data_IF_568957491400
#
_entry.id   IF_568957491400
#
_cell.length_a   1.000
_cell.length_b   1.000
_cell.length_c   1.000
_cell.angle_alpha   90.00
_cell.angle_beta   90.00
_cell.angle_gamma   90.00
#
_symmetry.space_group_name_H-M   'P 1'
#
loop_
_entity.id
_entity.type
_entity.pdbx_description
1 polymer ?
#
# COMPACT_ATOMS: atom_id res chain seq x y z
N UNK A 1 -6.83 -10.60 -15.06
CA UNK A 1 -7.08 -9.77 -13.80
C UNK A 1 -7.56 -10.70 -13.04
N UNK A 2 -8.75 -11.66 -13.43
CA UNK A 2 -9.57 -12.44 -12.83
C UNK A 2 -8.30 -13.22 -11.94
N UNK A 3 -7.28 -13.46 -11.92
CA UNK A 3 -6.24 -14.29 -11.20
C UNK A 3 -5.82 -13.73 -9.68
N UNK A 4 -5.65 -12.27 -10.09
CA UNK A 4 -5.28 -11.81 -8.89
C UNK A 4 -6.09 -11.86 -7.38
N UNK A 5 -7.00 -11.31 -7.91
CA UNK A 5 -8.60 -11.06 -6.48
C UNK A 5 -8.34 -12.80 -6.30
N UNK A 6 -8.28 -13.74 -6.35
CA UNK A 6 -8.34 -15.33 -5.71
C UNK A 6 -6.52 -15.29 -4.77
N UNK A 7 -5.70 -14.91 -5.38
CA UNK A 7 -4.76 -14.98 -4.86
C UNK A 7 -4.58 -14.20 -3.64
N UNK A 8 -5.25 -13.20 -3.31
CA UNK A 8 -5.03 -12.00 -1.36
C UNK A 8 -5.80 -12.83 -0.85
N UNK A 9 -7.32 -13.05 -1.47
CA UNK A 9 -7.94 -13.30 -0.50
C UNK A 9 -8.05 -15.21 0.11
N UNK A 10 -7.18 -16.44 -1.06
CA UNK A 10 -6.48 -17.35 -0.54
C UNK A 10 -5.36 -17.32 0.09
N UNK A 11 -4.35 -15.88 0.12
CA UNK A 11 -3.09 -15.88 0.77
C UNK A 11 -3.38 -15.87 2.39
N UNK A 12 -4.50 -14.70 2.83
CA UNK A 12 -4.87 -14.58 3.89
C UNK A 12 -5.91 -15.74 4.88
N UNK A 13 -6.54 -16.77 3.96
CA UNK A 13 -6.90 -18.03 4.27
C UNK A 13 -5.83 -19.03 4.25
N UNK A 14 -5.23 -19.28 3.40
CA UNK A 14 -4.22 -20.69 3.59
C UNK A 14 -2.96 -19.88 4.89
N UNK A 15 -3.33 -18.96 5.22
CA UNK A 15 -1.86 -18.50 6.55
C UNK A 15 -2.47 -19.40 7.88
N UNK A 16 -4.04 -19.26 7.18
CA UNK A 16 -4.99 -19.59 9.15
C UNK A 16 -5.40 -20.87 8.85
N UNK A 17 -5.20 -21.93 7.79
CA UNK A 17 -5.60 -23.04 7.89
C UNK A 17 -4.08 -24.00 8.05
N UNK A 18 -3.29 -23.53 8.21
CA UNK A 18 -1.79 -24.53 7.93
C UNK A 18 -1.68 -24.94 9.44
N UNK A 19 -2.21 -24.74 10.85
CA UNK A 19 -1.80 -25.16 12.15
C UNK A 19 -3.22 -25.91 12.53
N UNK A 20 -3.45 -27.02 11.86
CA UNK A 20 -4.41 -28.00 12.25
C UNK A 20 -3.94 -29.36 11.81
N UNK A 21 -3.31 -29.71 13.31
CA UNK A 21 -2.84 -31.07 14.10
C UNK A 21 -1.45 -31.83 13.71
N UNK A 22 -1.15 -31.89 14.91
CA UNK A 22 -0.93 -33.39 15.23
C UNK A 22 -0.50 -33.82 16.76
N UNK A 23 -0.32 -34.69 17.58
CA UNK A 23 -0.90 -35.25 18.78
C UNK A 23 0.24 -35.59 19.91
N UNK A 24 0.38 -35.22 20.98
CA UNK A 24 0.80 -35.51 22.04
C UNK A 24 2.38 -36.22 21.87
N UNK A 25 3.13 -36.41 22.42
CA UNK A 25 4.09 -37.03 23.44
C UNK A 25 4.49 -36.44 24.82
N UNK A 26 4.04 -36.63 26.22
CA UNK A 26 4.58 -36.64 27.49
C UNK A 26 5.95 -37.20 27.72
N UNK A 27 7.05 -36.12 27.75
CA UNK A 27 8.26 -36.45 28.42
C UNK A 27 8.30 -35.81 29.69
N UNK A 28 8.68 -36.64 30.80
CA UNK A 28 9.34 -35.54 32.19
C UNK A 28 10.54 -35.47 32.06
N UNK A 29 10.68 -34.67 32.93
CA UNK A 29 12.38 -34.54 33.80
C UNK A 29 13.29 -33.62 32.98
N UNK A 30 13.68 -32.29 33.31
CA UNK A 30 14.52 -31.93 34.55
C UNK A 30 14.87 -30.47 34.51
N UNK A 31 14.33 -30.20 35.68
CA UNK A 31 15.02 -28.76 36.31
C UNK A 31 16.60 -28.77 36.09
N UNK A 32 17.14 -27.79 35.62
CA UNK A 32 18.49 -26.97 35.65
C UNK A 32 18.38 -25.40 35.41
N UNK A 33 18.90 -24.43 36.78
CA UNK A 33 18.41 -23.56 37.48
C UNK A 33 20.09 -22.83 36.21
N UNK A 34 19.83 -22.22 35.12
CA UNK A 34 21.04 -21.29 34.95
C UNK A 34 20.52 -19.60 34.36
N UNK A 35 21.43 -18.87 35.56
CA UNK A 35 21.23 -17.73 35.56
C UNK A 35 21.81 -16.86 34.06
N UNK A 36 21.10 -16.57 33.04
CA UNK A 36 22.12 -15.83 32.44
C UNK A 36 21.35 -14.64 32.06
N UNK A 37 22.16 -13.37 32.35
CA UNK A 37 20.99 -12.21 32.18
C UNK A 37 20.84 -11.58 30.76
N UNK A 38 19.50 -11.66 30.40
CA UNK A 38 18.58 -10.94 29.62
C UNK A 38 18.79 -9.89 29.40
N UNK A 39 19.89 -9.09 28.89
CA UNK A 39 19.52 -7.73 28.09
C UNK A 39 18.17 -7.71 27.71
N UNK A 40 17.17 -6.80 28.14
CA UNK A 40 15.77 -7.43 27.91
C UNK A 40 15.95 -6.34 26.39
N UNK A 41 16.00 -6.38 25.47
CA UNK A 41 15.88 -6.24 23.90
C UNK A 41 14.03 -5.09 24.31
N UNK A 42 14.34 -4.26 24.46
CA UNK A 42 12.81 -3.00 24.45
C UNK A 42 12.53 -3.61 23.47
N UNK A 43 10.51 -4.13 23.46
CA UNK A 43 10.14 -4.74 22.23
C UNK A 43 10.11 -3.34 21.70
N UNK A 44 10.33 -3.55 20.17
CA UNK A 44 10.58 -2.82 19.55
C UNK A 44 9.45 -2.24 18.79
N UNK A 45 9.19 -0.97 19.49
CA UNK A 45 7.48 -0.53 19.59
C UNK A 45 7.01 -0.65 17.95
N UNK A 46 6.09 -1.37 18.01
CA UNK A 46 5.38 -1.67 16.58
C UNK A 46 4.68 -0.54 16.41
N UNK A 47 5.28 -0.16 14.73
CA UNK A 47 5.20 1.41 14.58
C UNK A 47 3.24 1.73 14.87
N UNK A 48 2.84 2.72 15.23
CA UNK A 48 1.82 3.13 15.60
C UNK A 48 0.87 3.15 13.84
N UNK A 49 0.32 2.11 13.84
CA UNK A 49 -0.57 2.31 12.49
C UNK A 49 -1.47 3.32 12.48
N UNK A 50 -0.99 4.16 12.29
CA UNK A 50 -1.88 5.81 12.02
C UNK A 50 -2.63 5.35 10.89
N UNK A 51 -4.11 5.71 10.71
CA UNK A 51 -4.94 5.89 9.59
C UNK A 51 -5.31 7.33 9.76
N UNK A 52 -4.73 8.18 9.98
CA UNK A 52 -4.68 9.71 9.38
C UNK A 52 -4.37 9.96 8.14
N UNK A 53 -5.44 10.55 7.54
CA UNK A 53 -5.17 10.78 5.78
C UNK A 53 -4.63 11.43 5.53
N UNK A 54 -3.39 11.25 4.48
CA UNK A 54 -2.32 12.16 3.83
C UNK A 54 -2.89 13.39 3.28
N UNK A 55 -2.46 14.55 3.88
CA UNK A 55 -3.20 15.82 3.11
C UNK A 55 -2.87 15.77 1.75
N UNK A 56 -3.51 16.00 1.21
CA UNK A 56 -2.85 16.33 -0.56
C UNK A 56 -3.03 17.80 -0.63
N UNK A 57 -2.22 18.51 -1.27
CA UNK A 57 -1.66 19.85 -1.52
C UNK A 57 -3.19 20.08 -2.56
N UNK A 58 -3.66 21.45 -2.24
CA UNK A 58 -4.57 21.93 -2.96
C UNK A 58 -4.06 22.17 -4.32
N UNK A 59 -4.99 22.39 -5.43
CA UNK A 59 -4.42 22.82 -6.19
C UNK A 59 -4.23 24.41 -6.26
N UNK A 60 -3.30 24.46 -7.48
CA UNK A 60 -2.63 25.93 -7.40
C UNK A 60 -3.25 26.62 -8.50
N UNK A 61 -4.40 26.22 -9.32
CA UNK A 61 -5.46 27.03 -9.37
C UNK A 61 -7.01 26.47 -9.20
N UNK A 62 -7.83 27.45 -8.88
CA UNK A 62 -9.27 26.57 -8.51
C UNK A 62 -9.70 25.88 -9.33
N UNK A 63 -10.28 24.21 -9.05
CA UNK A 63 -11.07 23.18 -9.48
C UNK A 63 -11.53 23.34 -10.58
N UNK A 64 -12.94 24.53 -10.59
CA UNK A 64 -13.22 24.79 -11.71
C UNK A 64 -12.73 25.52 -12.93
N UNK A 65 -11.83 25.57 -12.73
CA UNK A 65 -10.76 26.16 -13.87
C UNK A 65 -9.73 25.06 -14.37
N UNK A 66 -10.00 23.52 -13.95
CA UNK A 66 -9.27 22.19 -14.66
C UNK A 66 -10.21 21.67 -15.24
N UNK A 67 -9.79 20.87 -16.30
CA UNK A 67 -10.74 20.31 -17.62
C UNK A 67 -11.91 19.12 -16.39
N UNK A 68 -12.77 19.22 -16.88
CA UNK A 68 -13.96 18.10 -16.45
C UNK A 68 -13.39 17.05 -16.61
N UNK A 69 -12.33 16.68 -17.13
CA UNK A 69 -11.61 15.54 -16.94
C UNK A 69 -11.55 15.25 -15.54
N UNK A 70 -10.53 15.80 -15.67
CA UNK A 70 -9.60 16.29 -14.12
C UNK A 70 -10.76 16.20 -12.59
N UNK A 71 -11.73 17.02 -13.13
CA UNK A 71 -12.31 17.64 -12.01
C UNK A 71 -13.06 16.04 -11.95
N UNK A 72 -13.93 15.40 -12.83
CA UNK A 72 -14.50 14.12 -12.54
C UNK A 72 -13.18 12.93 -11.86
N UNK A 73 -12.16 12.86 -12.25
CA UNK A 73 -11.46 11.74 -11.51
C UNK A 73 -10.96 12.95 -9.89
N UNK A 74 -11.01 13.78 -9.41
CA UNK A 74 -10.69 13.93 -8.40
C UNK A 74 -11.79 13.82 -7.56
N UNK A 75 -12.81 13.90 -8.11
CA UNK A 75 -14.14 13.39 -7.18
C UNK A 75 -14.19 11.55 -6.94
N UNK A 76 -14.05 11.17 -7.75
CA UNK A 76 -13.27 9.81 -7.98
C UNK A 76 -12.78 9.44 -6.51
N UNK A 77 -11.69 9.96 -6.38
CA UNK A 77 -10.85 9.86 -5.87
C UNK A 77 -11.03 10.17 -4.14
N UNK A 78 -11.61 11.55 -4.52
CA UNK A 78 -12.59 12.04 -3.18
C UNK A 78 -13.21 10.76 -2.21
N UNK A 79 -14.08 10.24 -3.27
CA UNK A 79 -15.20 9.03 -2.78
C UNK A 79 -14.66 8.10 -2.72
N UNK A 80 -13.60 7.65 -3.51
CA UNK A 80 -12.90 6.64 -2.80
C UNK A 80 -12.40 6.44 -1.55
N UNK A 81 -11.35 7.52 -1.10
CA UNK A 81 -11.05 7.20 0.21
C UNK A 81 -11.53 8.14 1.26
N UNK A 82 -12.60 8.45 1.03
CA UNK A 82 -14.16 8.88 2.32
C UNK A 82 -14.36 7.58 2.37
N UNK A 83 -14.75 6.42 2.09
CA UNK A 83 -14.99 5.13 1.97
C UNK A 83 -13.69 4.38 3.04
N UNK A 84 -13.86 4.50 4.14
CA UNK A 84 -12.49 3.96 5.30
C UNK A 84 -13.61 2.42 5.10
N UNK A 85 -12.00 1.68 5.92
CA UNK A 85 -12.29 0.53 6.28
C UNK A 85 -13.69 0.41 7.67
N UNK A 86 -14.44 -0.22 7.78
CA UNK A 86 -15.44 -0.94 8.65
C UNK A 86 -14.36 -0.89 9.73
N UNK A 87 -14.98 -0.53 10.85
CA UNK A 87 -15.10 -0.15 12.37
C UNK A 87 -14.35 -2.09 13.01
N UNK A 88 -12.93 -2.32 13.32
CA UNK A 88 -12.52 -3.37 14.04
C UNK A 88 -13.33 -4.06 14.68
N UNK A 89 -12.95 -5.39 15.33
CA UNK A 89 -14.21 -5.70 16.10
C UNK A 89 -13.26 -5.02 18.04
N UNK A 90 -13.75 -5.17 18.38
CA UNK A 90 -13.34 -4.59 20.28
C UNK A 90 -12.30 -5.71 20.51
N UNK A 91 -12.54 -6.72 20.33
CA UNK A 91 -12.18 -7.59 20.98
C UNK A 91 -10.50 -7.86 19.73
N UNK A 92 -9.76 -8.63 20.36
CA UNK A 92 -8.64 -8.91 19.55
C UNK A 92 -8.31 -10.47 19.23
N UNK A 93 -10.09 -11.25 19.51
CA UNK A 93 -9.69 -12.30 19.49
C UNK A 93 -9.37 -13.35 17.86
N UNK A 94 -8.57 -14.43 17.98
CA UNK A 94 -8.75 -14.68 16.19
C UNK A 94 -10.30 -15.09 15.88
N UNK A 95 -10.56 -15.56 16.28
CA UNK A 95 -12.48 -15.65 15.63
C UNK A 95 -12.80 -14.35 15.23
N UNK A 96 -12.94 -13.06 16.17
CA UNK A 96 -13.81 -12.39 15.98
C UNK A 96 -12.87 -11.85 14.78
N UNK A 97 -11.52 -11.42 14.76
CA UNK A 97 -10.68 -10.37 13.86
C UNK A 97 -11.12 -11.34 12.23
N UNK A 98 -11.14 -12.70 12.16
CA UNK A 98 -11.20 -13.52 11.14
C UNK A 98 -12.80 -12.92 10.50
N UNK A 99 -13.67 -13.28 11.19
CA UNK A 99 -14.89 -12.81 11.06
C UNK A 99 -15.45 -11.45 10.74
N UNK A 100 -14.38 -10.49 11.05
CA UNK A 100 -14.49 -9.23 10.17
C UNK A 100 -13.63 -9.55 9.23
N UNK A 101 -12.36 -10.27 9.28
CA UNK A 101 -11.56 -10.11 7.62
C UNK A 101 -12.11 -10.35 6.59
N UNK A 102 -12.93 -11.96 6.76
CA UNK A 102 -13.76 -12.25 5.71
C UNK A 102 -15.04 -11.53 5.44
N UNK A 103 -15.87 -11.05 6.46
CA UNK A 103 -16.99 -10.44 5.96
C UNK A 103 -16.92 -9.04 5.51
N UNK A 104 -17.09 -7.77 6.48
CA UNK A 104 -17.01 -6.69 5.88
C UNK A 104 -15.89 -5.84 5.30
N UNK A 105 -14.91 -6.15 6.08
CA UNK A 105 -13.37 -5.76 5.29
C UNK A 105 -13.41 -6.44 3.89
N UNK A 106 -13.28 -7.52 3.69
CA UNK A 106 -12.83 -7.81 2.61
C UNK A 106 -14.25 -7.61 1.21
N UNK A 107 -15.40 -7.64 2.05
CA UNK A 107 -16.15 -6.13 1.26
C UNK A 107 -15.70 -4.97 0.63
N UNK A 108 -15.46 -4.26 1.73
CA UNK A 108 -14.73 -3.05 1.38
C UNK A 108 -13.44 -2.97 0.75
N UNK A 109 -12.81 -4.11 1.05
CA UNK A 109 -11.54 -4.47 -0.20
C UNK A 109 -11.87 -4.74 -1.70
N UNK A 110 -12.89 -5.37 -2.01
CA UNK A 110 -13.36 -5.11 -3.15
C UNK A 110 -14.12 -3.87 -3.56
N UNK A 111 -15.04 -3.27 -3.38
CA UNK A 111 -15.68 -1.92 -3.29
C UNK A 111 -14.51 -1.07 -3.97
N UNK A 112 -12.97 -1.08 -2.63
CA UNK A 112 -11.96 -0.16 -3.12
C UNK A 112 -11.05 -0.78 -4.19
N UNK A 113 -11.08 -1.74 -4.60
CA UNK A 113 -10.61 -2.20 -5.74
C UNK A 113 -11.37 -1.82 -6.73
N UNK A 114 -12.40 -2.03 -6.68
CA UNK A 114 -13.52 -1.61 -7.91
C UNK A 114 -13.09 0.16 -8.45
N UNK A 115 -13.27 1.02 -6.79
CA UNK A 115 -12.98 2.12 -7.79
C UNK A 115 -11.46 2.93 -7.95
N UNK A 116 -10.47 2.25 -7.34
CA UNK A 116 -9.09 2.27 -8.12
C UNK A 116 -9.42 1.75 -9.52
N UNK A 117 -9.67 1.18 -10.24
CA UNK A 117 -9.91 0.72 -11.24
C UNK A 117 -11.06 1.76 -12.52
N UNK A 118 -11.78 1.83 -11.30
CA UNK A 118 -13.02 2.86 -12.18
C UNK A 118 -11.75 4.61 -12.06
N UNK A 119 -11.01 4.92 -11.33
CA UNK A 119 -10.11 6.39 -11.42
C UNK A 119 -9.29 5.56 -12.26
N UNK A 120 -8.14 4.68 -12.30
CA UNK A 120 -7.25 3.97 -13.45
C UNK A 120 -8.01 4.22 -14.69
N UNK A 121 -9.50 4.05 -15.44
CA UNK A 121 -9.63 4.13 -16.28
C UNK A 121 -10.20 5.56 -16.63
N UNK A 122 -10.43 6.19 -15.41
CA UNK A 122 -10.72 7.70 -15.68
C UNK A 122 -9.48 8.79 -15.90
N UNK A 123 -7.98 7.99 -15.41
CA UNK A 123 -6.75 8.98 -16.38
C UNK A 123 -6.77 8.98 -17.63
N UNK A 124 -6.85 7.75 -18.32
CA UNK A 124 -6.98 7.53 -20.10
C UNK A 124 -7.58 8.80 -21.00
N UNK A 125 -8.42 9.49 -20.65
CA UNK A 125 -8.87 10.80 -21.59
C UNK A 125 -7.89 12.15 -21.12
N UNK A 126 -7.18 11.58 -19.73
CA UNK A 126 -6.18 13.06 -19.34
C UNK A 126 -5.24 12.42 -20.09
N UNK A 127 -4.93 11.25 -20.81
CA UNK A 127 -3.33 11.48 -21.33
C UNK A 127 -2.64 12.22 -21.83
N UNK A 128 -3.58 13.67 -23.00
CA UNK A 128 -3.20 13.92 -24.10
C UNK A 128 -3.73 15.32 -22.98
N UNK A 129 -3.96 14.88 -21.71
CA UNK A 129 -4.41 16.98 -21.29
C UNK A 129 -2.78 17.56 -21.04
N UNK A 130 -2.66 18.87 -20.26
CA UNK A 130 -1.90 19.45 -20.21
C UNK A 130 -0.57 19.30 -18.82
N UNK A 131 0.57 19.19 -19.30
CA UNK A 131 1.48 18.07 -18.04
C UNK A 131 1.42 18.36 -16.82
N UNK A 132 0.34 19.91 -16.37
CA UNK A 132 -0.30 19.89 -15.30
C UNK A 132 -1.10 19.38 -14.11
N UNK A 133 -2.40 18.85 -15.56
CA UNK A 133 -3.45 18.74 -15.28
C UNK A 133 -2.96 16.73 -15.39
N UNK A 134 -1.86 16.06 -16.19
CA UNK A 134 -1.02 14.86 -15.96
C UNK A 134 -0.82 14.86 -14.91
N UNK A 135 -0.30 15.73 -14.26
CA UNK A 135 0.97 15.80 -12.85
C UNK A 135 -0.23 15.69 -11.81
N UNK A 136 -1.66 16.53 -11.58
CA UNK A 136 -2.51 16.36 -10.24
C UNK A 136 -2.81 15.11 -10.91
N UNK A 137 -3.41 14.75 -11.75
CA UNK A 137 -4.41 13.55 -12.01
C UNK A 137 -3.72 12.03 -11.54
N UNK A 138 -1.86 11.91 -11.74
CA UNK A 138 -1.31 10.87 -11.68
C UNK A 138 -0.83 11.38 -10.07
N UNK A 139 -0.56 11.77 -8.74
CA UNK A 139 -0.63 12.21 -7.87
C UNK A 139 -1.63 12.12 -7.31
N UNK A 140 -3.08 12.06 -7.43
CA UNK A 140 -4.22 11.82 -6.98
C UNK A 140 -4.66 10.32 -7.09
N UNK A 141 -3.92 9.66 -7.71
CA UNK A 141 -4.04 8.26 -8.27
C UNK A 141 -3.04 7.53 -7.28
N UNK A 142 -1.89 7.84 -7.20
CA UNK A 142 -0.95 7.73 -6.37
C UNK A 142 -1.11 7.77 -4.95
N UNK A 143 -1.73 8.61 -4.47
CA UNK A 143 -2.32 8.92 -3.50
C UNK A 143 -3.34 7.51 -2.88
N UNK A 144 -4.71 7.40 -3.99
CA UNK A 144 -5.41 6.37 -3.77
C UNK A 144 -4.98 5.56 -3.69
N UNK A 145 -3.83 4.82 -4.21
CA UNK A 145 -2.73 3.46 -4.10
C UNK A 145 -2.38 2.90 -2.70
N UNK A 146 -1.53 4.60 -2.30
CA UNK A 146 -1.11 4.76 -1.25
C UNK A 146 -1.85 4.79 0.16
N UNK A 147 -3.09 5.31 -0.07
CA UNK A 147 -3.97 5.41 1.28
C UNK A 147 -4.92 3.59 1.48
N UNK A 148 -5.05 3.45 0.69
CA UNK A 148 -5.64 1.87 0.45
C UNK A 148 -4.44 0.92 0.66
N UNK A 149 -3.11 1.28 0.83
CA UNK A 149 -2.36 -0.04 1.56
C UNK A 149 -1.89 0.54 2.71
N UNK A 150 -2.16 1.94 3.15
CA UNK A 150 -2.39 2.38 4.54
C UNK A 150 -3.44 1.59 5.55
N UNK A 151 -4.34 1.67 5.05
CA UNK A 151 -5.64 1.24 5.13
C UNK A 151 -5.48 -0.30 5.54
N UNK A 152 -5.07 -1.18 4.86
CA UNK A 152 -5.11 -2.22 5.12
C UNK A 152 -3.61 -3.21 5.69
N UNK A 153 -2.92 -2.36 6.05
CA UNK A 153 -2.01 -2.34 6.58
C UNK A 153 -1.84 -2.28 8.18
N UNK A 154 -3.24 -1.17 8.14
CA UNK A 154 -4.02 -0.54 9.35
C UNK A 154 -4.72 -1.84 9.93
N UNK A 155 -5.27 -2.97 9.42
CA UNK A 155 -6.05 -3.74 9.71
C UNK A 155 -5.44 -4.99 10.96
N UNK A 156 -6.32 -5.33 12.15
CA UNK A 156 -6.17 -5.46 12.82
C UNK A 156 -6.06 -6.91 13.21
N UNK A 157 -4.82 -7.30 13.86
CA UNK A 157 -3.93 -8.72 13.81
C UNK A 157 -4.51 -9.40 14.93
N UNK A 158 -4.93 -10.31 15.18
CA UNK A 158 -5.04 -11.41 15.67
C UNK A 158 -4.04 -11.45 17.54
N UNK A 159 -4.57 -11.60 18.96
CA UNK A 159 -3.85 -11.41 19.80
C UNK A 159 -3.09 -12.88 20.16
N UNK A 160 -3.73 -13.90 19.22
CA UNK A 160 -2.65 -15.10 19.17
C UNK A 160 -1.20 -14.99 18.33
N UNK A 161 -1.49 -14.24 17.52
CA UNK A 161 -0.36 -13.73 16.21
C UNK A 161 0.44 -12.59 16.54
N UNK A 162 -0.19 -11.80 17.64
CA UNK A 162 0.52 -10.65 18.04
C UNK A 162 1.39 -10.93 19.41
N UNK A 163 1.08 -11.91 19.82
CA UNK A 163 1.32 -12.56 21.35
C UNK A 163 2.74 -13.70 20.95
N UNK A 164 2.82 -13.98 19.62
CA UNK A 164 4.25 -14.87 19.09
C UNK A 164 5.06 -13.81 17.95
N UNK A 165 6.41 -13.79 18.18
CA UNK A 165 6.79 -13.05 17.76
C UNK A 165 7.29 -13.60 16.21
N UNK A 166 7.13 -15.01 16.15
CA UNK A 166 7.94 -15.55 15.08
C UNK A 166 6.90 -15.71 13.76
N UNK A 167 5.17 -16.02 15.00
CA UNK A 167 4.03 -15.68 13.83
C UNK A 167 3.97 -14.14 13.09
N UNK A 168 4.36 -13.18 13.95
CA UNK A 168 3.96 -12.08 14.10
C UNK A 168 5.02 -11.23 12.61
N UNK A 169 6.28 -12.11 13.08
CA UNK A 169 7.01 -11.55 12.07
C UNK A 169 6.32 -11.99 10.76
N UNK A 170 6.22 -13.67 10.13
CA UNK A 170 5.87 -14.03 9.09
C UNK A 170 4.55 -13.37 8.84
N UNK A 171 2.94 -12.81 9.61
CA UNK A 171 2.05 -12.45 8.94
C UNK A 171 2.79 -10.98 8.59
N UNK A 172 3.38 -10.53 9.10
CA UNK A 172 4.19 -9.08 8.70
C UNK A 172 4.89 -9.04 6.97
N UNK A 173 5.92 -9.80 6.65
CA UNK A 173 6.54 -10.40 6.05
C UNK A 173 5.45 -10.84 4.79
N UNK A 174 4.32 -11.63 5.25
CA UNK A 174 3.64 -11.87 3.92
C UNK A 174 2.30 -10.61 3.63
N UNK A 175 2.13 -9.90 4.91
CA UNK A 175 1.21 -8.99 4.51
C UNK A 175 2.11 -7.97 3.47
N UNK A 176 3.27 -7.10 3.85
CA UNK A 176 3.49 -6.55 3.68
C UNK A 176 4.39 -7.33 1.45
N UNK A 177 4.51 -8.15 1.32
CA UNK A 177 4.79 -8.77 -0.31
C UNK A 177 3.48 -8.80 -0.67
N UNK A 178 1.96 -8.95 -0.02
CA UNK A 178 0.89 -8.62 -0.32
C UNK A 178 0.55 -7.27 -1.06
N UNK A 179 1.19 -6.01 -0.48
CA UNK A 179 1.00 -4.45 -0.28
C UNK A 179 1.62 -4.45 -1.45
N UNK A 180 2.85 -4.97 -1.95
CA UNK A 180 4.14 -4.45 -2.24
C UNK A 180 3.99 -3.96 -4.26
N UNK A 181 2.66 -4.72 -4.43
CA UNK A 181 2.11 -4.24 -6.04
C UNK A 181 1.83 -3.27 -6.04
N UNK A 182 1.03 -2.67 -5.09
CA UNK A 182 0.11 -1.41 -5.04
C UNK A 182 0.60 -0.03 -4.80
N UNK A 183 2.19 -0.44 -2.89
CA UNK A 183 2.90 0.33 -3.59
C UNK A 183 3.70 0.93 -4.72
N UNK A 184 4.12 -0.38 -5.59
CA UNK A 184 4.80 0.07 -6.79
C UNK A 184 3.64 1.07 -7.56
N UNK A 185 2.85 0.90 -7.48
CA UNK A 185 1.70 1.84 -8.44
C UNK A 185 1.89 3.24 -7.56
N UNK A 186 1.51 2.96 -6.82
CA UNK A 186 1.80 4.38 -5.79
C UNK A 186 3.29 4.99 -6.37
N UNK A 187 4.49 4.62 -6.00
CA UNK A 187 5.57 4.98 -6.33
C UNK A 187 5.68 5.47 -7.98
N UNK A 188 5.32 4.60 -8.84
CA UNK A 188 4.95 4.88 -10.38
C UNK A 188 4.10 5.98 -10.60
N UNK A 189 3.05 6.34 -10.07
CA UNK A 189 2.15 7.03 -9.99
C UNK A 189 2.68 8.52 -9.59
N UNK A 190 3.41 8.78 -8.68
CA UNK A 190 3.92 10.25 -8.04
C UNK A 190 5.42 10.25 -8.54
N UNK A 191 6.13 9.36 -9.29
CA UNK A 191 7.08 9.44 -10.07
C UNK A 191 6.75 10.22 -11.22
N UNK A 192 5.26 10.11 -12.24
CA UNK A 192 4.57 10.11 -13.37
C UNK A 192 4.34 11.61 -12.81
N UNK A 193 3.56 12.10 -11.58
CA UNK A 193 3.22 13.28 -11.18
C UNK A 193 4.34 14.49 -11.03
N UNK A 194 5.42 13.86 -10.73
CA UNK A 194 6.96 14.46 -10.41
C UNK A 194 7.27 14.99 -12.04
N UNK A 195 7.69 13.96 -12.57
CA UNK A 195 8.11 14.57 -13.84
C UNK A 195 6.82 15.24 -14.85
N UNK A 196 5.87 14.88 -14.87
CA UNK A 196 4.91 15.78 -15.59
C UNK A 196 5.03 17.60 -15.20
N UNK A 197 4.72 17.50 -13.81
CA UNK A 197 5.31 19.30 -13.37
C UNK A 197 6.90 20.09 -13.64
N UNK A 198 7.66 19.14 -13.88
CA UNK A 198 8.94 19.10 -14.60
C UNK A 198 8.89 19.44 -16.24
N UNK A 199 8.16 19.20 -16.62
CA UNK A 199 7.98 19.02 -18.10
C UNK A 199 7.34 20.67 -18.40
N UNK A 200 6.12 21.04 -17.02
CA UNK A 200 5.12 22.00 -17.09
C UNK A 200 6.32 23.63 -17.11
N UNK A 201 6.95 23.22 -16.74
CA UNK A 201 7.72 24.65 -16.23
C UNK A 201 7.55 25.59 -15.44
N UNK A 202 6.93 25.66 -15.05
CA UNK A 202 5.42 26.76 -14.59
C UNK A 202 5.70 26.39 -12.57
N UNK A 203 6.51 27.73 -12.03
CA UNK A 203 6.56 27.71 -10.80
C UNK A 203 5.52 27.54 -9.77
N UNK A 204 4.69 27.77 -10.04
CA UNK A 204 2.88 27.81 -9.25
C UNK A 204 2.66 26.26 -8.92
N UNK A 205 3.42 25.41 -9.57
CA UNK A 205 2.99 23.95 -9.50
C UNK A 205 4.17 23.43 -8.53
N UNK A 206 5.17 23.95 -7.80
CA UNK A 206 6.07 23.46 -7.36
C UNK A 206 6.02 22.93 -6.36
N UNK A 207 4.97 23.21 -5.32
CA UNK A 207 4.61 22.44 -3.77
C UNK A 207 4.25 20.88 -4.72
N UNK A 208 2.99 20.48 -5.46
CA UNK A 208 2.67 19.40 -6.01
C UNK A 208 3.94 18.46 -6.39
N UNK A 209 5.17 19.21 -6.80
CA UNK A 209 5.98 18.49 -7.83
C UNK A 209 6.88 18.08 -6.29
N UNK A 210 6.89 18.49 -5.26
CA UNK A 210 7.85 18.30 -4.00
C UNK A 210 6.82 17.32 -3.06
N UNK A 211 5.62 17.41 -3.45
CA UNK A 211 4.59 16.61 -2.73
C UNK A 211 4.82 14.99 -3.16
N UNK A 212 4.74 15.14 -4.55
CA UNK A 212 5.04 13.48 -5.51
C UNK A 212 6.35 12.80 -5.00
N UNK A 213 7.49 14.09 -5.50
CA UNK A 213 8.48 13.54 -5.17
C UNK A 213 9.05 12.62 -3.42
N UNK A 214 8.08 13.70 -2.68
CA UNK A 214 7.95 13.29 -0.88
C UNK A 214 7.38 12.00 -0.58
N UNK A 215 6.39 11.64 -1.32
CA UNK A 215 5.56 10.47 -1.22
C UNK A 215 6.02 9.93 -1.67
N UNK A 216 6.36 9.30 -2.87
CA UNK A 216 6.98 8.50 -3.64
C UNK A 216 8.31 7.71 -2.61
N UNK A 217 9.57 8.51 -2.49
CA UNK A 217 10.07 8.58 -1.26
C UNK A 217 9.57 7.97 -0.09
N UNK A 218 8.98 8.23 0.48
CA UNK A 218 8.54 7.65 2.05
C UNK A 218 7.74 6.00 1.32
N UNK A 219 6.94 5.79 0.68
CA UNK A 219 6.52 4.69 0.24
C UNK A 219 7.72 3.75 -0.21
N UNK A 220 8.59 4.13 -1.47
CA UNK A 220 9.75 3.58 -1.23
C UNK A 220 10.45 2.90 -0.16
N UNK A 221 10.43 3.84 1.03
CA UNK A 221 11.44 3.41 2.49
C UNK A 221 10.44 2.18 2.97
N UNK A 222 8.88 2.81 3.26
CA UNK A 222 7.89 2.18 3.86
C UNK A 222 7.73 0.41 3.40
N UNK A 223 8.17 0.44 2.53
CA UNK A 223 7.93 -1.08 1.75
C UNK A 223 9.33 -1.33 0.97
N UNK A 224 10.50 -0.79 1.57
CA UNK A 224 11.81 -1.79 0.88
C UNK A 224 11.64 -1.49 -0.39
N UNK A 225 11.29 -0.64 -1.41
CA UNK A 225 11.18 -1.19 -2.87
C UNK A 225 12.88 -1.37 -3.41
N UNK A 226 13.21 -1.63 -3.79
CA UNK A 226 14.14 -1.88 -4.89
C UNK A 226 13.62 -0.87 -6.42
N UNK A 227 15.01 0.22 -6.59
CA UNK A 227 14.82 0.83 -7.35
C UNK A 227 14.61 0.06 -8.91
N UNK A 228 13.56 0.24 -9.65
CA UNK A 228 13.28 -0.45 -11.13
C UNK A 228 14.58 0.28 -11.39
N UNK A 229 15.34 -0.72 -11.91
CA UNK A 229 16.66 -0.55 -12.70
C UNK A 229 15.79 -0.34 -14.35
N UNK A 230 16.15 0.82 -14.76
CA UNK A 230 15.62 1.52 -15.87
C UNK A 230 16.22 0.22 -17.17
N UNK A 231 14.87 -0.60 -17.70
CA UNK A 231 16.01 -1.72 -18.64
C UNK A 231 17.23 -0.57 -19.61
N UNK A 232 18.19 -1.27 -19.14
CA UNK A 232 19.68 -0.87 -20.08
C UNK A 232 19.27 -1.30 -21.54
N UNK A 233 19.40 0.00 -22.46
CA UNK A 233 19.36 0.17 -24.01
C UNK A 233 19.91 -0.88 -24.13
N UNK A 234 18.96 -1.47 -24.88
CA UNK A 234 19.36 -2.89 -25.82
C UNK A 234 21.18 -1.99 -26.63
N UNK A 235 21.99 -3.00 -26.48
CA UNK A 235 23.18 -2.59 -26.24
C UNK A 235 23.18 -1.97 -28.05
N UNK A 236 23.74 -1.24 -28.13
CA UNK A 236 24.82 -0.52 -29.14
C UNK A 236 25.49 -1.62 -30.08
N UNK A 237 24.65 -2.34 -30.99
CA UNK A 237 25.52 -3.21 -32.01
C UNK A 237 26.62 -2.41 -32.38
N UNK A 238 27.82 -2.95 -31.81
CA UNK A 238 29.12 -2.28 -32.36
C UNK A 238 29.25 -2.59 -34.05
N UNK A 239 29.20 -1.85 -34.46
CA UNK A 239 29.34 -1.89 -35.83
C UNK A 239 30.98 -2.12 -35.83
N UNK A 240 31.06 -3.76 -36.29
CA UNK A 240 32.63 -3.95 -37.15
C UNK A 240 33.10 -2.94 -37.78
N UNK A 241 33.95 -2.00 -37.73
CA UNK A 241 34.84 -1.67 -39.03
C UNK A 241 35.45 -2.25 -39.93
N UNK A 242 35.65 -2.54 -41.04
CA UNK A 242 36.59 -3.13 -41.72
C UNK A 242 36.95 -4.73 -42.02
#
# INVERSE_FOLDING_TARGET
>A
MTTLRSLLVVAIAAALTACGGARTETTTATTDTTAGGETAETPEAHPIRTTTPIPVPQPAVAREQMSPELQQLWDRVEAAVATRPPEPPSDGSTESVNAWAEGPFAAWLTERARASTDVQNALEPLAEAPPHERGVAAGLFGYLQEDTVADVRGAPIPDAITSDAELLRVYDESMLAALVPYARVAVQAYRFCEAAFQESGEELWGEWAAYCRERASEVVQTYALEPTETPSEPGAIDDPEE
#
